data_IF_517423756128
#
_entry.id   IF_517423756128
#
_cell.length_a   1.000
_cell.length_b   1.000
_cell.length_c   1.000
_cell.angle_alpha   90.00
_cell.angle_beta   90.00
_cell.angle_gamma   90.00
#
_symmetry.space_group_name_H-M   'P 1'
#
loop_
_entity.id
_entity.type
_entity.pdbx_description
1 polymer ?
#
# COMPACT_ATOMS: atom_id res chain seq x y z
N UNK A 1 4.03 -7.39 24.57
CA UNK A 1 2.72 -6.67 23.69
C UNK A 1 2.89 -5.23 23.78
N UNK A 2 3.80 -4.57 23.75
CA UNK A 2 4.20 -3.17 23.62
C UNK A 2 4.68 -2.72 22.10
N UNK A 3 5.00 -3.48 21.71
CA UNK A 3 5.92 -2.98 20.30
C UNK A 3 5.12 -3.39 18.70
N UNK A 4 3.97 -3.97 18.92
CA UNK A 4 2.88 -4.46 17.20
C UNK A 4 2.27 -2.92 17.37
N UNK A 5 1.79 -2.09 18.26
CA UNK A 5 1.17 -1.12 18.14
C UNK A 5 2.36 0.30 17.46
N UNK A 6 2.87 0.52 17.73
CA UNK A 6 4.39 1.54 17.82
C UNK A 6 4.66 1.61 15.63
N UNK A 7 4.90 0.12 15.45
CA UNK A 7 4.93 -0.29 13.79
C UNK A 7 3.28 0.31 13.14
N UNK A 8 2.38 -0.27 12.95
CA UNK A 8 1.16 -0.27 12.60
C UNK A 8 1.04 1.45 12.83
N UNK A 9 1.13 2.14 13.44
CA UNK A 9 0.83 3.67 14.10
C UNK A 9 1.73 4.52 12.69
N UNK A 10 3.10 4.04 12.51
CA UNK A 10 3.70 4.78 11.88
C UNK A 10 3.18 4.65 10.11
N UNK A 11 2.69 3.86 9.98
CA UNK A 11 2.16 3.19 8.50
C UNK A 11 0.66 4.30 8.03
N UNK A 12 0.15 4.09 9.64
CA UNK A 12 -1.22 4.85 9.70
C UNK A 12 -1.17 6.31 9.14
N UNK A 13 -0.02 7.24 9.51
CA UNK A 13 0.18 8.60 9.57
C UNK A 13 0.39 9.11 8.61
N UNK A 14 1.22 8.25 7.39
CA UNK A 14 1.23 8.37 6.13
C UNK A 14 0.09 8.18 5.02
N UNK A 15 -0.33 7.28 5.45
CA UNK A 15 -1.92 7.31 4.06
C UNK A 15 -3.20 8.00 4.11
N UNK A 16 -3.18 9.10 4.93
CA UNK A 16 -4.21 10.28 5.30
C UNK A 16 -3.78 11.27 4.51
N UNK A 17 -2.29 11.56 3.64
CA UNK A 17 -2.11 12.64 3.11
C UNK A 17 -1.89 12.58 1.61
N UNK A 18 -2.12 11.05 1.27
CA UNK A 18 -1.95 10.75 0.07
C UNK A 18 -2.55 10.01 -1.29
N UNK A 19 -4.09 9.62 -0.35
CA UNK A 19 -5.05 8.77 -1.52
C UNK A 19 -6.08 10.18 -1.99
N UNK A 20 -5.82 11.69 -1.71
CA UNK A 20 -6.84 12.39 -1.90
C UNK A 20 -6.63 13.19 -3.47
N UNK A 21 -5.08 12.84 -4.11
CA UNK A 21 -4.41 14.08 -4.90
C UNK A 21 -4.75 13.95 -6.27
N UNK A 22 -5.57 12.34 -6.97
CA UNK A 22 -5.32 12.61 -8.42
C UNK A 22 -6.73 13.54 -9.19
N UNK A 23 -7.50 13.49 -8.84
CA UNK A 23 -9.00 14.21 -9.07
C UNK A 23 -8.92 16.03 -8.50
N UNK A 24 -7.72 15.83 -7.61
CA UNK A 24 -7.40 17.50 -6.82
C UNK A 24 -6.09 17.85 -7.95
N UNK A 25 -5.81 16.92 -8.97
CA UNK A 25 -4.80 17.86 -9.46
C UNK A 25 -5.50 18.15 -10.97
N UNK A 26 -5.84 17.11 -11.11
CA UNK A 26 -6.57 17.75 -12.32
C UNK A 26 -7.27 19.43 -12.72
N UNK A 27 -8.47 18.93 -11.42
CA UNK A 27 -9.26 20.22 -11.17
C UNK A 27 -8.07 21.34 -10.81
N UNK A 28 -6.92 21.18 -11.15
CA UNK A 28 -5.90 22.32 -10.03
C UNK A 28 -5.17 22.95 -11.62
N UNK A 29 -5.22 21.52 -12.49
CA UNK A 29 -4.85 21.96 -13.56
C UNK A 29 -5.28 22.84 -14.93
N UNK A 30 -6.90 22.42 -14.48
CA UNK A 30 -8.06 22.81 -15.63
C UNK A 30 -8.67 24.53 -15.44
N UNK A 31 -8.06 24.78 -13.96
CA UNK A 31 -8.54 26.16 -13.54
C UNK A 31 -7.37 27.11 -13.24
N UNK A 32 -6.12 26.22 -13.39
CA UNK A 32 -4.67 27.24 -14.02
C UNK A 32 -4.81 28.06 -14.89
N UNK A 33 -5.49 26.88 -16.39
CA UNK A 33 -5.56 27.58 -17.60
C UNK A 33 -6.63 28.38 -17.86
N UNK A 34 -7.73 27.59 -17.76
CA UNK A 34 -8.45 28.87 -17.68
C UNK A 34 -8.38 30.45 -17.04
N UNK A 35 -7.26 30.11 -16.25
CA UNK A 35 -7.28 31.58 -15.36
C UNK A 35 -5.93 32.72 -16.16
N UNK A 36 -5.50 31.54 -17.09
CA UNK A 36 -4.57 31.84 -17.91
C UNK A 36 -4.96 32.77 -19.21
N UNK A 37 -5.70 32.11 -19.55
CA UNK A 37 -6.91 31.88 -20.93
C UNK A 37 -7.48 33.48 -20.96
N UNK A 38 -8.44 33.24 -19.63
CA UNK A 38 -8.95 34.59 -18.99
C UNK A 38 -7.97 35.95 -19.21
N UNK A 39 -6.79 35.17 -18.09
CA UNK A 39 -5.88 36.54 -18.54
C UNK A 39 -5.60 37.20 -20.05
N UNK A 40 -5.04 36.38 -20.93
CA UNK A 40 -4.72 36.19 -21.92
C UNK A 40 -5.96 37.20 -22.97
N UNK A 41 -6.96 36.60 -22.83
CA UNK A 41 -8.20 37.43 -23.19
C UNK A 41 -8.40 39.34 -22.86
N UNK A 42 -8.21 38.98 -21.71
CA UNK A 42 -8.49 40.98 -20.81
C UNK A 42 -7.38 41.20 -21.37
N UNK A 43 -5.85 41.09 -21.47
CA UNK A 43 -5.07 41.66 -22.20
C UNK A 43 -4.86 41.71 -23.59
N UNK A 44 -5.60 40.93 -24.39
CA UNK A 44 -5.95 41.08 -26.06
C UNK A 44 -6.94 42.42 -26.09
N UNK A 45 -8.43 42.05 -25.82
CA UNK A 45 -8.50 43.54 -25.49
C UNK A 45 -8.65 44.51 -24.93
N UNK A 46 -7.80 44.56 -24.00
CA UNK A 46 -7.02 45.84 -23.76
C UNK A 46 -6.08 47.06 -24.86
N UNK A 47 -5.62 45.95 -25.70
CA UNK A 47 -4.65 45.71 -26.74
C UNK A 47 -5.06 46.59 -27.80
N UNK A 48 -6.42 46.27 -27.69
CA UNK A 48 -7.31 46.23 -29.12
C UNK A 48 -7.94 47.78 -29.20
N UNK A 49 -8.26 47.89 -27.90
CA UNK A 49 -9.00 49.15 -27.22
C UNK A 49 -8.47 49.97 -26.92
N UNK A 50 -6.71 49.73 -26.91
CA UNK A 50 -5.98 50.93 -26.69
C UNK A 50 -4.76 51.22 -28.73
N UNK A 51 -4.96 50.25 -29.42
CA UNK A 51 -4.53 49.85 -30.51
C UNK A 51 -6.00 51.70 -31.30
N UNK A 52 -6.88 50.73 -31.53
CA UNK A 52 -8.24 51.81 -31.92
C UNK A 52 -8.53 53.54 -31.74
N UNK A 53 -8.19 53.23 -30.29
CA UNK A 53 -8.03 54.75 -29.73
C UNK A 53 -6.65 55.46 -29.97
N UNK A 54 -5.55 54.72 -30.58
CA UNK A 54 -4.35 55.20 -31.23
C UNK A 54 -4.75 55.70 -32.75
N UNK A 55 -5.01 54.61 -33.34
CA UNK A 55 -5.99 54.74 -35.05
C UNK A 55 -6.14 56.23 -35.43
N UNK A 56 -7.92 56.34 -34.09
CA UNK A 56 -8.55 57.33 -34.12
C UNK A 56 -8.20 58.40 -34.55
N UNK A 57 -7.23 58.73 -33.28
CA UNK A 57 -6.39 59.83 -33.01
C UNK A 57 -5.45 60.78 -33.83
N UNK A 58 -4.72 59.45 -34.51
CA UNK A 58 -3.85 59.82 -35.50
C UNK A 58 -4.41 60.00 -36.85
N UNK A 59 -5.27 58.93 -37.35
CA UNK A 59 -6.32 59.80 -38.80
C UNK A 59 -6.81 60.98 -38.81
N UNK A 60 -7.56 60.95 -37.27
CA UNK A 60 -8.20 62.89 -37.34
C UNK A 60 -7.12 63.99 -36.96
N UNK A 61 -6.00 63.28 -36.47
CA UNK A 61 -4.57 64.72 -36.62
C UNK A 61 -3.86 64.88 -38.43
N UNK A 62 -4.13 63.69 -38.84
CA UNK A 62 -4.12 63.18 -40.30
C UNK A 62 -4.57 64.35 -41.16
N UNK A 63 -6.11 63.94 -40.99
CA UNK A 63 -7.40 64.48 -42.10
C UNK A 63 -6.73 66.33 -41.45
N UNK A 64 -6.91 66.51 -40.38
CA UNK A 64 -6.94 67.97 -40.10
C UNK A 64 -5.90 68.84 -40.36
N UNK A 65 -4.10 68.03 -40.73
CA UNK A 65 -3.32 68.32 -41.47
C UNK A 65 -3.35 68.78 -42.83
N UNK A 66 -4.38 67.37 -43.60
CA UNK A 66 -5.15 67.41 -44.95
C UNK A 66 -5.60 68.50 -45.15
N UNK A 67 -6.44 69.11 -44.29
CA UNK A 67 -7.75 70.30 -44.84
C UNK A 67 -6.76 71.32 -44.79
N UNK A 68 -5.52 71.39 -43.86
CA UNK A 68 -4.55 72.74 -43.52
C UNK A 68 -3.45 72.74 -44.65
N UNK A 69 -3.65 71.85 -45.59
CA UNK A 69 -2.85 72.04 -46.89
C UNK A 69 -0.98 71.59 -46.82
N UNK A 70 -1.22 70.58 -45.63
CA UNK A 70 -0.10 70.11 -44.85
C UNK A 70 0.22 68.58 -45.07
N UNK A 71 0.00 68.16 -46.45
CA UNK A 71 -0.08 66.85 -46.77
C UNK A 71 1.25 65.85 -45.88
N UNK A 72 2.34 66.68 -46.13
CA UNK A 72 3.58 65.62 -45.58
C UNK A 72 3.46 65.54 -43.83
N UNK A 73 3.19 66.34 -43.51
CA UNK A 73 2.33 66.38 -42.17
C UNK A 73 1.23 65.11 -42.14
N UNK A 74 0.29 65.04 -42.68
CA UNK A 74 -0.43 64.25 -42.15
C UNK A 74 0.18 62.53 -42.98
N UNK A 75 0.59 62.61 -43.87
CA UNK A 75 1.46 61.38 -44.32
C UNK A 75 2.23 60.32 -43.00
N UNK A 76 2.95 61.63 -42.31
CA UNK A 76 3.88 61.51 -40.98
C UNK A 76 3.02 61.02 -39.33
N UNK A 77 1.98 61.52 -39.95
CA UNK A 77 1.12 61.32 -38.57
C UNK A 77 0.33 59.50 -38.70
N UNK A 78 -0.11 59.33 -40.02
CA UNK A 78 -0.78 57.75 -40.23
C UNK A 78 0.69 57.10 -40.31
N UNK A 79 2.17 57.28 -40.72
CA UNK A 79 2.91 56.33 -40.32
C UNK A 79 3.21 56.17 -39.22
N UNK A 80 2.84 56.99 -38.43
CA UNK A 80 3.39 57.06 -36.75
C UNK A 80 2.34 56.24 -35.90
N UNK A 81 0.72 56.46 -36.52
CA UNK A 81 -0.42 55.88 -36.27
C UNK A 81 0.21 54.10 -36.64
N UNK A 82 0.64 53.62 -37.63
CA UNK A 82 0.95 52.59 -38.24
C UNK A 82 1.75 51.93 -37.14
N UNK A 83 3.13 52.45 -36.63
CA UNK A 83 4.01 52.10 -36.25
C UNK A 83 3.88 51.77 -34.69
N UNK A 84 2.57 52.39 -34.32
CA UNK A 84 2.22 52.23 -32.59
C UNK A 84 1.11 51.41 -32.82
N UNK A 85 0.61 50.61 -33.71
CA UNK A 85 -0.15 49.89 -33.87
C UNK A 85 0.40 48.45 -34.11
N UNK A 86 1.94 48.43 -35.15
CA UNK A 86 2.87 47.22 -35.31
C UNK A 86 3.51 46.86 -33.73
N UNK A 87 3.37 48.21 -32.90
CA UNK A 87 4.28 48.05 -31.69
C UNK A 87 3.52 47.31 -30.30
N UNK A 88 2.29 47.65 -30.63
CA UNK A 88 1.60 47.21 -29.71
C UNK A 88 0.73 45.71 -30.05
N UNK A 89 1.22 45.44 -31.46
CA UNK A 89 0.91 44.05 -31.91
C UNK A 89 1.84 42.93 -31.28
N UNK A 90 3.26 43.42 -31.87
CA UNK A 90 4.16 43.08 -31.28
C UNK A 90 4.40 42.73 -29.65
N UNK A 91 3.96 43.43 -28.95
CA UNK A 91 4.12 43.43 -27.34
C UNK A 91 2.57 42.26 -27.15
N UNK A 92 1.35 42.19 -28.11
CA UNK A 92 0.35 41.62 -27.41
C UNK A 92 1.15 40.34 -27.53
N UNK A 93 1.54 39.93 -29.38
CA UNK A 93 2.58 38.15 -29.37
C UNK A 93 3.63 38.17 -28.61
N UNK A 94 4.26 38.91 -27.80
CA UNK A 94 5.35 38.54 -26.57
C UNK A 94 4.29 38.37 -25.19
N UNK A 95 3.61 38.64 -25.22
CA UNK A 95 2.58 38.44 -23.94
C UNK A 95 2.48 37.34 -23.91
N UNK A 96 1.62 37.14 -25.51
CA UNK A 96 0.73 35.81 -25.24
C UNK A 96 2.08 34.36 -25.36
N UNK A 97 3.34 34.44 -25.98
CA UNK A 97 4.33 33.74 -25.71
C UNK A 97 4.74 33.09 -24.27
N UNK A 98 4.78 34.73 -23.66
CA UNK A 98 5.41 34.42 -22.01
C UNK A 98 3.70 34.03 -21.36
N UNK A 99 2.36 33.91 -21.20
CA UNK A 99 1.56 33.00 -20.89
C UNK A 99 1.33 31.74 -21.38
N UNK A 100 1.75 31.45 -22.65
CA UNK A 100 1.49 29.76 -23.28
C UNK A 100 3.32 29.14 -22.59
N UNK A 101 4.46 29.96 -22.24
CA UNK A 101 5.72 29.07 -22.25
C UNK A 101 5.12 28.92 -20.66
N UNK A 102 4.39 30.10 -19.96
CA UNK A 102 4.12 29.24 -18.36
C UNK A 102 2.90 28.37 -18.19
N UNK A 103 1.63 28.37 -19.17
CA UNK A 103 0.77 27.10 -18.92
C UNK A 103 1.59 25.83 -18.99
N UNK A 104 3.23 26.02 -20.08
CA UNK A 104 3.53 24.69 -20.17
C UNK A 104 4.20 24.28 -18.91
N UNK A 105 5.03 25.28 -18.61
CA UNK A 105 5.84 25.34 -16.86
C UNK A 105 4.64 24.28 -15.98
N UNK A 106 3.92 24.99 -15.70
CA UNK A 106 2.79 24.33 -14.86
C UNK A 106 2.56 22.87 -15.34
N UNK A 107 1.97 22.52 -16.33
CA UNK A 107 1.85 21.77 -16.97
C UNK A 107 3.21 20.26 -16.48
N UNK A 108 4.21 20.75 -17.21
CA UNK A 108 5.39 19.95 -16.90
C UNK A 108 5.59 19.72 -15.37
N UNK A 109 5.14 20.21 -14.30
CA UNK A 109 5.34 20.43 -12.99
C UNK A 109 4.57 19.75 -12.18
N UNK A 110 2.87 19.29 -13.05
CA UNK A 110 1.82 18.59 -12.52
C UNK A 110 2.50 17.09 -12.78
N UNK A 111 2.48 17.02 -14.31
CA UNK A 111 3.34 15.86 -14.48
C UNK A 111 4.10 15.17 -14.34
N UNK A 112 5.52 15.78 -14.01
CA UNK A 112 6.39 15.18 -13.11
C UNK A 112 5.82 15.45 -11.25
N UNK A 113 4.94 15.45 -11.24
CA UNK A 113 4.31 15.42 -9.36
C UNK A 113 3.31 14.16 -9.44
N UNK A 114 2.32 13.44 -10.84
CA UNK A 114 1.76 12.28 -10.83
C UNK A 114 2.93 11.38 -10.98
N UNK A 115 4.11 11.67 -11.53
CA UNK A 115 4.54 10.38 -11.67
C UNK A 115 5.01 10.14 -10.60
N UNK A 116 5.57 10.95 -9.92
CA UNK A 116 6.10 11.06 -8.61
C UNK A 116 5.20 10.38 -7.51
N UNK A 117 4.12 10.55 -7.70
CA UNK A 117 2.62 9.68 -7.15
C UNK A 117 2.46 8.28 -7.17
N UNK A 118 2.70 7.90 -8.79
CA UNK A 118 2.33 6.33 -9.02
C UNK A 118 3.54 5.82 -8.54
N UNK A 119 4.81 6.31 -9.00
CA UNK A 119 6.26 5.73 -8.04
C UNK A 119 5.88 5.66 -7.13
N UNK A 120 5.42 6.23 -5.86
CA UNK A 120 5.30 5.89 -4.34
C UNK A 120 3.75 4.94 -4.12
N UNK A 121 3.25 5.27 -5.23
CA UNK A 121 1.73 4.17 -4.63
C UNK A 121 2.09 2.76 -5.26
N UNK A 122 2.74 2.74 -6.71
CA UNK A 122 3.96 1.41 -6.68
C UNK A 122 4.76 0.90 -5.59
N UNK A 123 5.74 1.73 -5.24
CA UNK A 123 6.16 1.24 -3.75
C UNK A 123 5.80 1.12 -2.32
N UNK A 124 4.64 1.47 -2.32
CA UNK A 124 3.51 1.13 -1.27
C UNK A 124 2.79 -0.02 -1.15
N UNK A 125 2.45 -0.67 -2.37
CA UNK A 125 2.02 -1.99 -3.11
C UNK A 125 2.90 -2.83 -2.96
N UNK A 126 4.11 -2.84 -3.49
CA UNK A 126 5.08 -3.43 -3.18
C UNK A 126 6.11 -4.02 -2.21
N UNK A 127 5.65 -3.14 -1.03
CA UNK A 127 5.87 -2.71 0.29
C UNK A 127 4.63 -3.77 1.16
N UNK A 128 3.51 -3.52 0.72
CA UNK A 128 2.72 -3.85 1.33
C UNK A 128 2.69 -4.94 1.36
N UNK A 129 2.74 -5.94 0.04
CA UNK A 129 2.92 -7.56 -0.25
C UNK A 129 4.31 -7.89 0.62
N UNK A 130 5.73 -7.73 0.26
CA UNK A 130 6.56 -7.82 0.55
C UNK A 130 6.20 -7.98 2.46
N UNK A 131 5.37 -7.35 2.98
CA UNK A 131 4.94 -7.27 4.44
C UNK A 131 3.97 -8.32 4.88
N UNK A 132 3.00 -8.43 3.81
CA UNK A 132 2.13 -9.99 3.73
C UNK A 132 2.98 -10.93 4.03
N UNK A 133 3.87 -11.03 2.81
CA UNK A 133 4.49 -12.33 2.88
C UNK A 133 5.60 -13.00 4.02
N UNK A 134 6.26 -11.44 4.51
CA UNK A 134 7.06 -11.80 5.80
C UNK A 134 6.31 -12.35 6.62
N UNK A 135 4.87 -11.81 6.79
CA UNK A 135 4.03 -12.06 7.98
C UNK A 135 3.16 -13.37 8.02
N UNK A 136 3.10 -14.00 6.65
CA UNK A 136 2.54 -15.42 6.50
C UNK A 136 3.84 -16.81 6.71
N UNK A 137 5.22 -16.23 6.18
CA UNK A 137 6.32 -16.92 6.46
C UNK A 137 6.29 -17.02 7.66
N UNK A 138 6.38 -15.90 8.62
CA UNK A 138 6.82 -16.08 10.04
C UNK A 138 5.36 -17.04 10.86
N UNK A 139 3.91 -16.61 10.09
CA UNK A 139 2.63 -17.62 10.97
C UNK A 139 3.17 -18.63 10.33
N UNK A 140 3.43 -19.29 9.26
CA UNK A 140 4.06 -20.71 8.85
C UNK A 140 4.91 -21.25 10.11
N UNK A 141 6.24 -20.57 9.71
CA UNK A 141 7.38 -20.94 10.73
C UNK A 141 6.94 -21.14 11.94
N UNK A 142 5.91 -20.58 13.12
CA UNK A 142 5.81 -20.70 14.26
C UNK A 142 4.46 -21.88 13.88
N UNK A 143 3.58 -22.23 12.77
CA UNK A 143 2.85 -23.28 13.00
C UNK A 143 3.54 -24.63 12.85
N UNK A 144 4.87 -24.63 12.19
CA UNK A 144 5.72 -25.58 11.92
C UNK A 144 6.23 -25.85 12.95
N UNK A 145 6.73 -24.97 14.12
CA UNK A 145 7.17 -24.87 15.21
C UNK A 145 6.65 -25.87 16.05
N UNK A 146 5.25 -25.51 16.07
CA UNK A 146 4.34 -25.86 17.38
C UNK A 146 4.10 -27.53 17.01
N UNK A 147 3.46 -27.82 15.41
CA UNK A 147 3.40 -28.92 15.11
C UNK A 147 4.94 -30.05 15.68
N UNK A 148 6.43 -29.31 15.66
CA UNK A 148 7.37 -30.22 15.53
C UNK A 148 7.16 -30.35 17.17
N UNK A 149 6.75 -29.17 17.92
CA UNK A 149 6.76 -29.48 19.27
C UNK A 149 5.79 -30.53 19.89
N UNK A 150 4.70 -30.80 19.61
CA UNK A 150 3.12 -31.40 19.83
C UNK A 150 3.66 -32.75 19.23
N UNK A 151 4.51 -33.43 18.69
CA UNK A 151 5.04 -34.66 17.80
C UNK A 151 5.76 -34.87 18.90
N UNK A 152 6.92 -33.80 19.13
CA UNK A 152 8.31 -34.69 19.90
C UNK A 152 7.48 -34.65 21.27
N UNK A 153 6.32 -34.27 21.60
CA UNK A 153 5.85 -34.07 22.92
C UNK A 153 4.87 -35.58 23.02
N UNK A 154 4.40 -36.14 21.77
CA UNK A 154 3.95 -37.70 21.71
C UNK A 154 4.41 -38.53 21.92
N UNK A 155 5.80 -38.36 21.02
CA UNK A 155 6.66 -39.72 21.09
C UNK A 155 7.06 -39.67 22.65
N UNK A 156 7.84 -38.98 23.63
CA UNK A 156 8.08 -38.74 24.64
C UNK A 156 6.98 -39.28 25.61
N UNK A 157 5.90 -39.09 25.85
CA UNK A 157 4.31 -39.66 26.22
C UNK A 157 4.91 -41.19 26.18
N UNK A 158 4.45 -41.32 24.69
CA UNK A 158 4.59 -42.61 24.27
C UNK A 158 5.79 -44.04 24.81
N UNK A 159 6.61 -43.10 25.15
CA UNK A 159 8.17 -43.88 25.13
C UNK A 159 8.15 -44.34 26.96
N UNK A 160 7.32 -43.26 27.65
CA UNK A 160 7.13 -43.18 29.41
C UNK A 160 6.26 -44.19 29.31
N UNK A 161 4.72 -44.08 28.53
CA UNK A 161 3.98 -45.00 28.15
C UNK A 161 4.43 -46.68 28.23
N UNK A 162 5.09 -47.25 27.59
CA UNK A 162 5.69 -48.10 27.09
C UNK A 162 6.48 -48.86 28.01
N UNK A 163 8.07 -47.99 28.92
CA UNK A 163 8.56 -48.27 29.80
C UNK A 163 7.65 -48.83 30.87
N UNK A 164 6.26 -48.25 31.00
CA UNK A 164 5.72 -48.10 32.03
C UNK A 164 4.80 -49.14 32.27
N UNK A 165 4.47 -49.57 31.06
CA UNK A 165 3.75 -51.50 30.94
C UNK A 165 4.74 -52.34 30.61
N UNK A 166 5.91 -52.39 30.50
CA UNK A 166 6.98 -52.94 30.62
C UNK A 166 7.02 -53.79 32.00
N UNK A 167 7.21 -52.56 32.98
CA UNK A 167 7.46 -52.63 34.20
C UNK A 167 6.33 -52.98 35.10
N UNK A 168 5.06 -52.78 34.64
CA UNK A 168 3.64 -53.33 35.25
C UNK A 168 4.09 -54.78 35.11
N UNK A 169 3.90 -55.27 33.53
CA UNK A 169 4.09 -56.83 33.17
C UNK A 169 5.02 -57.54 33.61
N UNK A 170 6.27 -57.04 33.56
CA UNK A 170 7.01 -57.65 34.61
C UNK A 170 7.10 -58.39 35.81
N UNK A 171 6.48 -56.61 36.41
CA UNK A 171 5.80 -57.23 38.20
C UNK A 171 4.65 -58.23 38.13
N UNK A 172 3.44 -58.05 37.24
CA UNK A 172 2.47 -59.03 37.33
C UNK A 172 2.86 -60.48 36.72
N UNK A 173 3.96 -61.07 36.10
CA UNK A 173 4.85 -62.02 35.66
C UNK A 173 5.17 -62.80 36.43
N UNK A 174 6.17 -62.00 37.41
CA UNK A 174 6.76 -62.39 38.51
C UNK A 174 5.97 -62.92 39.90
N UNK A 175 4.65 -61.81 39.99
CA UNK A 175 3.55 -62.32 40.69
C UNK A 175 2.50 -63.78 40.61
N UNK A 176 2.42 -63.85 39.65
CA UNK A 176 2.27 -65.08 38.66
C UNK A 176 3.06 -66.22 39.05
N UNK A 177 4.35 -65.96 38.70
CA UNK A 177 5.12 -67.81 38.89
C UNK A 177 5.51 -67.36 40.15
N UNK A 178 5.20 -66.50 41.23
CA UNK A 178 5.48 -66.85 42.68
C UNK A 178 4.40 -67.48 42.75
N UNK A 179 2.96 -67.37 43.04
CA UNK A 179 1.74 -67.71 43.22
C UNK A 179 1.61 -69.13 42.19
N UNK A 180 2.20 -69.16 41.60
CA UNK A 180 2.01 -70.90 40.35
C UNK A 180 3.39 -71.75 41.58
N UNK A 181 4.34 -71.12 41.84
CA UNK A 181 5.60 -71.99 42.78
C UNK A 181 4.74 -72.62 43.84
N UNK A 182 4.12 -71.89 44.61
CA UNK A 182 3.04 -71.81 45.45
C UNK A 182 1.74 -72.72 45.69
N UNK A 183 1.42 -73.22 44.43
CA UNK A 183 0.53 -74.10 43.69
C UNK A 183 -0.99 -73.63 43.66
N UNK A 184 -1.10 -72.38 43.50
CA UNK A 184 -2.35 -71.43 42.98
C UNK A 184 -2.24 -71.19 41.80
N UNK A 185 -2.30 -71.98 40.50
CA UNK A 185 -2.20 -72.05 39.26
C UNK A 185 -3.42 -70.90 39.01
N UNK A 186 -4.49 -70.67 39.42
CA UNK A 186 -5.97 -69.58 38.98
C UNK A 186 -5.86 -68.50 39.03
N UNK A 187 -4.77 -68.11 40.16
CA UNK A 187 -4.52 -66.96 40.74
C UNK A 187 -3.75 -65.85 39.98
N UNK A 188 -2.25 -67.38 39.68
CA UNK A 188 -1.17 -66.69 38.36
C UNK A 188 -1.82 -66.36 37.14
N UNK A 189 -2.84 -67.20 36.67
CA UNK A 189 -3.71 -66.98 35.14
C UNK A 189 -4.85 -65.59 35.50
N UNK A 190 -5.07 -65.02 36.61
CA UNK A 190 -5.41 -63.95 37.35
C UNK A 190 -4.74 -62.95 36.86
N UNK A 191 -3.75 -62.72 37.47
CA UNK A 191 -2.15 -61.92 37.70
C UNK A 191 -2.03 -61.74 36.23
N UNK A 192 -1.70 -62.65 35.27
CA UNK A 192 -1.78 -62.52 33.66
C UNK A 192 -2.48 -61.74 33.18
N UNK A 193 -3.68 -62.11 32.95
CA UNK A 193 -4.80 -61.44 32.86
C UNK A 193 -5.04 -59.40 33.39
N UNK A 194 -4.81 -59.95 34.49
CA UNK A 194 -4.41 -58.65 34.89
C UNK A 194 -3.15 -57.21 34.54
N UNK A 195 -2.51 -57.90 34.24
CA UNK A 195 -0.91 -57.36 33.24
C UNK A 195 -1.49 -57.00 31.90
N UNK A 196 -1.94 -57.88 31.37
CA UNK A 196 -2.65 -57.52 29.82
C UNK A 196 -3.59 -56.22 29.81
N UNK A 197 -4.10 -56.19 30.84
CA UNK A 197 -5.66 -55.83 31.18
C UNK A 197 -5.01 -54.28 31.73
N UNK A 198 -3.91 -54.18 32.74
CA UNK A 198 -3.05 -52.78 32.50
C UNK A 198 -2.54 -52.19 31.41
N UNK A 199 -1.15 -53.38 30.66
CA UNK A 199 -1.46 -52.88 29.46
C UNK A 199 -1.93 -52.56 28.11
N UNK A 200 -2.85 -53.17 28.20
CA UNK A 200 -4.25 -52.54 27.19
C UNK A 200 -4.91 -51.04 27.93
N UNK A 201 -4.81 -50.42 29.08
CA UNK A 201 -4.99 -49.66 29.62
C UNK A 201 -4.51 -48.54 29.31
N UNK A 202 -2.92 -48.71 29.39
CA UNK A 202 -2.03 -47.71 28.70
C UNK A 202 -1.98 -47.49 27.36
N UNK A 203 -2.02 -48.18 26.72
CA UNK A 203 -2.28 -48.36 25.00
C UNK A 203 -3.25 -47.07 24.88
N UNK A 204 -4.67 -47.84 24.95
CA UNK A 204 -5.49 -46.97 24.86
C UNK A 204 -5.60 -45.07 25.13
N UNK A 205 -5.01 -45.39 26.50
CA UNK A 205 -4.16 -43.99 27.12
C UNK A 205 -3.39 -43.28 26.23
N UNK A 206 -2.37 -43.63 25.72
CA UNK A 206 -1.23 -43.22 24.56
C UNK A 206 -2.55 -42.90 23.32
N UNK A 207 -2.95 -43.40 22.75
CA UNK A 207 -3.52 -43.33 21.72
C UNK A 207 -4.87 -41.65 21.95
N UNK A 208 -5.08 -41.67 22.95
CA UNK A 208 -5.91 -40.68 23.39
C UNK A 208 -5.25 -39.53 23.67
N UNK A 209 -4.19 -39.31 24.14
CA UNK A 209 -3.04 -38.54 24.10
C UNK A 209 -2.74 -38.03 22.94
N UNK A 210 -2.05 -38.81 21.94
CA UNK A 210 -1.86 -38.89 20.91
C UNK A 210 -2.86 -38.41 20.25
N UNK A 211 -4.32 -38.35 19.83
CA UNK A 211 -5.31 -37.68 19.18
C UNK A 211 -5.82 -36.38 19.80
N UNK A 212 -5.49 -36.15 21.09
CA UNK A 212 -5.21 -35.08 21.45
C UNK A 212 -4.27 -33.97 21.05
N UNK A 213 -3.39 -34.22 21.16
CA UNK A 213 -2.17 -33.27 20.19
C UNK A 213 -2.05 -33.19 18.80
N UNK A 214 -2.81 -33.97 18.02
CA UNK A 214 -2.85 -34.05 16.89
C UNK A 214 -4.06 -32.71 16.49
N UNK A 215 -5.17 -33.25 17.25
CA UNK A 215 -6.62 -32.12 17.56
C UNK A 215 -5.89 -30.50 17.99
N UNK A 216 -5.00 -30.36 18.65
CA UNK A 216 -4.78 -29.43 19.29
C UNK A 216 -3.55 -28.83 18.27
N UNK A 217 -2.67 -29.63 17.21
CA UNK A 217 -1.62 -29.16 16.11
C UNK A 217 -2.41 -28.80 15.16
N UNK A 218 -3.89 -29.60 14.37
CA UNK A 218 -4.85 -29.17 13.56
C UNK A 218 -5.35 -27.64 14.20
N UNK A 219 -6.10 -27.53 15.38
CA UNK A 219 -6.40 -26.41 15.83
C UNK A 219 -5.21 -24.94 15.17
N UNK A 220 -4.28 -25.12 15.94
CA UNK A 220 -3.29 -24.48 15.86
C UNK A 220 -2.90 -23.81 14.05
N UNK A 221 -2.49 -24.77 13.44
CA UNK A 221 -2.77 -24.47 12.09
C UNK A 221 -3.67 -23.61 11.22
N UNK A 222 -4.88 -23.97 11.77
CA UNK A 222 -6.21 -23.47 11.66
C UNK A 222 -6.08 -21.79 11.82
N UNK A 223 -5.66 -21.38 13.32
CA UNK A 223 -6.10 -20.12 13.66
C UNK A 223 -4.65 -19.23 13.33
N UNK A 224 -3.98 -19.54 12.68
CA UNK A 224 -2.32 -19.45 12.27
C UNK A 224 -2.94 -19.05 10.39
N UNK A 225 -3.89 -19.13 9.64
CA UNK A 225 -4.27 -18.60 8.37
C UNK A 225 -5.52 -18.18 8.39
#
# INVERSE_FOLDING_TARGET
MKNNTLITNLASSVIIGMFAIPALAEDRGDRIDERLDNKGERIDERLDNRGDRIEDRFDARAERASDAGRDKLAERLEKRGDRINERLDNKGDRIEDRLNNKGDRIDDRLERREERHEHFANLFDEEKQAFREKRQEHSDNLADGRENHLDNKGDRIDRRLDNKGDRIEDRFDRRADNVRDAGHERVGDRLERRGDHADQRLDRKGDRINHNLDRKGNRVARTNR
#
